data_IF_708123489858
#
_entry.id   IF_708123489858
#
_cell.length_a   1.000
_cell.length_b   1.000
_cell.length_c   1.000
_cell.angle_alpha   90.00
_cell.angle_beta   90.00
_cell.angle_gamma   90.00
#
_symmetry.space_group_name_H-M   'P 1'
#
loop_
_entity.id
_entity.type
_entity.pdbx_description
1 polymer ?
#
# COMPACT_ATOMS: atom_id res chain seq x y z
N UNK A 1 -15.67 21.85 -6.15
CA UNK A 1 -15.23 21.76 -5.92
C UNK A 1 -14.84 20.88 -5.96
N UNK A 2 -15.02 20.46 -5.62
CA UNK A 2 -14.82 19.72 -5.66
C UNK A 2 -14.13 19.95 -6.18
N UNK A 3 -14.07 19.44 -6.18
CA UNK A 3 -13.05 19.19 -6.95
C UNK A 3 -12.32 19.25 -6.97
N UNK A 4 -11.79 19.63 -6.87
CA UNK A 4 -10.87 19.68 -6.58
C UNK A 4 -10.24 19.17 -5.71
N UNK A 5 -10.95 18.65 -4.49
CA UNK A 5 -10.58 17.99 -4.40
C UNK A 5 -9.99 17.04 -4.83
N UNK A 6 -9.72 16.56 -5.31
CA UNK A 6 -9.21 15.58 -5.57
C UNK A 6 -8.24 15.61 -6.10
N UNK A 7 -8.02 15.87 -6.59
CA UNK A 7 -7.14 16.23 -6.95
C UNK A 7 -6.19 15.55 -7.12
N UNK A 8 -6.74 16.18 -6.76
CA UNK A 8 -5.77 16.27 -5.93
C UNK A 8 -4.42 15.82 -6.21
N UNK A 9 -4.08 15.76 -5.66
CA UNK A 9 -3.31 15.06 -5.15
C UNK A 9 -3.06 14.29 -5.40
N UNK A 10 -3.06 14.61 -6.63
CA UNK A 10 -2.32 14.08 -6.51
C UNK A 10 -1.87 13.13 -6.45
N UNK A 11 -1.76 12.37 -6.11
CA UNK A 11 -1.51 10.96 -5.73
C UNK A 11 -3.04 10.16 -5.51
N UNK A 12 -3.15 10.53 -6.61
CA UNK A 12 -4.29 9.80 -6.63
C UNK A 12 -4.08 8.30 -7.04
N UNK A 13 -5.45 7.24 -6.64
CA UNK A 13 -5.40 6.02 -6.88
C UNK A 13 -5.81 6.03 -8.62
N UNK A 14 -4.69 5.34 -9.17
CA UNK A 14 -5.59 5.11 -10.76
C UNK A 14 -7.06 4.40 -10.77
N UNK A 15 -7.34 4.61 -12.18
CA UNK A 15 -8.87 3.39 -12.41
C UNK A 15 -8.51 2.23 -11.87
N UNK A 16 -9.57 1.70 -11.91
CA UNK A 16 -9.87 0.44 -11.33
C UNK A 16 -9.12 -0.70 -12.43
N UNK A 17 -9.01 -0.52 -13.57
CA UNK A 17 -8.42 -1.48 -13.96
C UNK A 17 -7.07 -1.76 -13.95
N UNK A 18 -6.38 -0.57 -13.25
CA UNK A 18 -5.54 -0.62 -13.35
C UNK A 18 -4.59 -1.59 -12.72
N UNK A 19 -5.75 -1.43 -10.96
CA UNK A 19 -6.08 -2.19 -10.23
C UNK A 19 -6.09 -3.90 -10.51
N UNK A 20 -6.63 -4.32 -11.32
CA UNK A 20 -6.76 -5.17 -11.70
C UNK A 20 -5.57 -6.29 -12.88
N UNK A 21 -5.06 -5.01 -13.71
CA UNK A 21 -4.48 -5.71 -14.34
C UNK A 21 -3.09 -5.80 -14.11
N UNK A 22 -2.46 -4.81 -13.09
CA UNK A 22 -1.56 -4.36 -13.25
C UNK A 22 -0.59 -5.25 -11.83
N UNK A 23 1.04 -5.02 -12.17
CA UNK A 23 1.53 -5.95 -11.08
C UNK A 23 1.20 -4.97 -10.04
N UNK A 24 1.81 -5.97 -8.79
CA UNK A 24 1.67 -5.71 -7.34
C UNK A 24 2.35 -4.47 -7.02
N UNK A 25 3.47 -3.60 -7.39
CA UNK A 25 3.81 -2.69 -7.60
C UNK A 25 3.84 -1.90 -8.60
N UNK A 26 3.87 -0.62 -8.82
CA UNK A 26 3.69 0.16 -10.45
C UNK A 26 5.12 0.84 -10.18
N UNK A 27 6.12 0.02 -11.02
CA UNK A 27 7.48 0.89 -11.24
C UNK A 27 7.88 2.34 -11.85
N UNK A 28 6.56 1.87 -13.20
CA UNK A 28 6.56 3.27 -13.74
C UNK A 28 6.46 4.70 -12.49
N UNK A 29 5.17 4.61 -11.64
CA UNK A 29 4.96 5.41 -10.79
C UNK A 29 6.30 5.68 -10.02
N UNK A 30 6.89 4.61 -9.23
CA UNK A 30 7.67 4.98 -8.13
C UNK A 30 8.96 5.41 -9.23
N UNK A 31 9.27 5.28 -10.50
CA UNK A 31 10.56 5.92 -11.31
C UNK A 31 10.29 7.35 -11.25
N UNK A 32 8.79 8.06 -11.65
CA UNK A 32 9.20 9.65 -11.29
C UNK A 32 9.60 9.82 -10.25
N UNK A 33 9.95 9.51 -8.93
CA UNK A 33 10.23 10.07 -7.91
C UNK A 33 12.12 9.44 -8.13
N UNK A 34 12.11 8.80 -8.33
CA UNK A 34 13.50 8.14 -8.23
C UNK A 34 14.08 8.42 -9.46
N UNK A 35 13.71 9.07 -10.39
CA UNK A 35 14.51 9.52 -11.57
C UNK A 35 15.31 8.94 -12.24
N UNK A 36 15.16 7.81 -12.27
CA UNK A 36 15.39 6.24 -12.89
C UNK A 36 16.92 6.03 -12.43
N UNK A 37 17.37 6.60 -11.03
CA UNK A 37 18.04 5.86 -10.48
C UNK A 37 18.38 4.57 -9.54
N UNK A 38 18.70 3.48 -10.17
CA UNK A 38 18.27 2.17 -10.16
C UNK A 38 18.43 1.72 -8.27
N UNK A 39 19.51 2.64 -7.94
CA UNK A 39 20.38 2.29 -6.35
C UNK A 39 19.36 2.37 -5.61
N UNK A 40 18.47 3.65 -6.28
CA UNK A 40 17.67 4.45 -5.14
C UNK A 40 16.22 3.76 -5.12
N UNK A 41 16.23 3.68 -6.35
CA UNK A 41 14.87 2.46 -6.30
C UNK A 41 14.81 0.82 -5.54
N UNK A 42 15.90 0.71 -5.92
CA UNK A 42 16.01 -0.62 -4.52
C UNK A 42 16.07 -0.25 -3.71
N UNK A 43 16.77 1.09 -2.73
CA UNK A 43 16.68 1.11 -1.64
C UNK A 43 14.89 1.89 -1.01
N UNK A 44 14.15 2.24 -1.82
CA UNK A 44 13.17 2.75 -1.74
C UNK A 44 12.07 1.72 -1.34
N UNK A 45 12.45 0.28 -2.56
CA UNK A 45 11.67 -0.64 -2.37
C UNK A 45 12.25 -1.70 -1.11
N UNK A 46 13.64 -1.68 -0.93
CA UNK A 46 13.57 -2.38 0.28
C UNK A 46 12.96 -1.78 1.65
N UNK A 47 13.26 -0.88 1.72
CA UNK A 47 12.29 -0.27 2.87
C UNK A 47 11.15 -0.54 3.15
N UNK A 48 10.41 -0.74 1.95
CA UNK A 48 9.23 -1.31 1.71
C UNK A 48 8.83 -2.37 2.39
N UNK A 49 9.26 -3.22 1.86
CA UNK A 49 9.68 -4.61 1.99
C UNK A 49 10.02 -4.54 4.11
N UNK A 50 10.91 -3.45 4.18
CA UNK A 50 10.84 -3.69 5.51
C UNK A 50 9.93 -3.26 6.84
N UNK A 51 9.00 -2.60 6.26
CA UNK A 51 8.26 -1.96 6.75
C UNK A 51 7.19 -2.52 6.73
N UNK A 52 6.75 -3.16 5.45
CA UNK A 52 5.09 -3.71 5.33
C UNK A 52 5.08 -4.70 6.28
N UNK A 53 6.02 -5.68 7.25
CA UNK A 53 5.52 -6.55 7.78
C UNK A 53 5.25 -5.80 9.38
N UNK A 54 5.68 -4.63 9.48
CA UNK A 54 5.50 -3.85 10.71
C UNK A 54 4.19 -3.26 10.82
N UNK A 55 3.99 -2.83 9.62
CA UNK A 55 2.96 -1.90 9.91
C UNK A 55 1.68 -3.09 9.87
N UNK A 56 1.76 -3.67 8.91
CA UNK A 56 0.62 -5.05 9.33
C UNK A 56 0.36 -5.86 10.52
N UNK A 57 1.57 -5.97 11.22
CA UNK A 57 1.70 -6.09 13.05
C UNK A 57 0.94 -5.49 13.40
N UNK A 58 0.93 -3.78 13.48
CA UNK A 58 0.99 -2.93 14.34
C UNK A 58 -0.43 -2.74 14.10
N UNK A 59 -1.21 -3.26 12.40
CA UNK A 59 -2.48 -2.81 12.11
C UNK A 59 -3.91 -4.15 13.11
N UNK A 60 -2.89 -5.80 12.75
CA UNK A 60 -3.68 -6.68 13.20
C UNK A 60 -3.79 -6.60 15.07
N UNK A 61 -2.79 -6.41 15.81
CA UNK A 61 -2.96 -5.98 16.72
C UNK A 61 -3.18 -4.83 17.78
N UNK A 62 -3.71 -3.77 17.00
CA UNK A 62 -4.14 -2.85 17.25
C UNK A 62 -5.56 -2.58 18.50
N UNK A 63 -5.21 -2.21 19.41
CA UNK A 63 -5.92 -2.51 20.50
C UNK A 63 -7.15 -1.45 20.84
N UNK A 64 -7.01 -0.29 20.02
CA UNK A 64 -8.09 1.04 19.68
C UNK A 64 -7.91 1.27 18.47
N UNK A 65 -9.53 1.62 18.30
CA UNK A 65 -9.97 2.48 17.34
C UNK A 65 -9.11 3.24 16.29
N UNK A 66 -8.20 4.01 17.48
CA UNK A 66 -7.54 5.30 16.84
C UNK A 66 -6.14 4.54 16.76
N UNK A 67 -5.40 3.68 17.21
CA UNK A 67 -4.48 2.65 16.36
C UNK A 67 -4.66 1.83 15.22
N UNK A 68 -5.58 1.36 14.98
CA UNK A 68 -6.32 1.11 14.31
C UNK A 68 -6.28 1.76 12.31
N UNK A 69 -6.67 2.85 13.06
CA UNK A 69 -6.89 3.90 11.81
C UNK A 69 -5.48 4.32 11.56
N UNK A 70 -4.57 4.83 12.85
CA UNK A 70 -3.07 5.60 12.50
C UNK A 70 -2.55 4.32 11.96
N UNK A 71 -2.52 3.01 11.77
CA UNK A 71 -1.65 1.94 11.11
C UNK A 71 -2.22 1.52 9.68
N UNK A 72 -3.26 1.88 9.55
CA UNK A 72 -4.22 1.64 8.27
C UNK A 72 -3.76 2.69 7.28
N UNK A 73 -3.60 4.23 8.17
CA UNK A 73 -3.56 5.67 7.40
C UNK A 73 -1.90 5.45 6.84
N UNK A 74 -1.02 4.83 7.25
CA UNK A 74 0.31 4.42 7.53
C UNK A 74 0.81 3.50 6.43
N UNK A 75 -0.17 2.77 6.33
CA UNK A 75 0.24 1.67 5.27
C UNK A 75 -0.20 2.19 4.00
N UNK A 76 -1.45 2.73 3.92
CA UNK A 76 -2.35 3.48 3.15
C UNK A 76 -1.03 4.52 1.90
N UNK A 77 -0.69 5.37 3.02
CA UNK A 77 1.07 6.13 2.52
C UNK A 77 1.85 5.65 1.95
N UNK A 78 2.05 4.49 2.82
CA UNK A 78 3.63 3.85 2.31
C UNK A 78 3.18 3.32 1.09
N UNK A 79 2.10 2.66 0.58
CA UNK A 79 1.81 1.88 -0.46
C UNK A 79 1.76 2.99 -1.43
N UNK A 80 1.11 3.82 -1.34
CA UNK A 80 0.68 4.81 -2.82
C UNK A 80 2.03 5.37 -3.16
N UNK A 81 2.96 5.50 -1.91
CA UNK A 81 4.08 5.85 -2.47
C UNK A 81 5.42 5.15 -3.46
N UNK A 82 5.18 3.75 -3.60
CA UNK A 82 5.70 3.07 -4.24
C UNK A 82 4.88 2.08 -5.29
N UNK A 83 3.37 2.75 -5.61
CA UNK A 83 2.92 2.25 -6.08
C UNK A 83 2.10 1.02 -5.92
N UNK A 84 2.12 0.61 -4.81
CA UNK A 84 1.30 -0.85 -4.39
C UNK A 84 0.13 -0.23 -4.35
N UNK A 85 -0.90 -0.10 -5.58
CA UNK A 85 -2.17 -0.15 -5.37
C UNK A 85 -3.25 -0.97 -4.85
N UNK A 86 -2.71 -1.80 -5.08
CA UNK A 86 -3.87 -2.82 -4.30
C UNK A 86 -3.74 -2.70 -2.51
N UNK A 87 -2.69 -2.78 -2.24
CA UNK A 87 -2.77 -2.47 -0.73
C UNK A 87 -2.81 -1.36 -0.30
N UNK A 88 -2.76 -0.48 -0.83
CA UNK A 88 -2.99 0.81 -0.83
C UNK A 88 -4.50 1.06 -0.67
N UNK A 89 -5.53 0.35 -1.78
CA UNK A 89 -7.07 0.62 -1.50
C UNK A 89 -7.59 -0.27 -0.62
N UNK A 90 -6.84 -1.41 -0.06
CA UNK A 90 -7.23 -2.02 1.07
C UNK A 90 -7.08 -1.69 2.24
N UNK A 91 -5.88 -0.78 2.43
CA UNK A 91 -5.52 0.18 3.64
C UNK A 91 -6.61 0.78 3.55
N UNK A 92 -7.34 1.56 2.64
CA UNK A 92 -8.25 2.81 2.55
C UNK A 92 -9.61 2.04 3.18
N UNK A 93 -9.82 1.13 3.07
CA UNK A 93 -10.76 0.55 3.16
C UNK A 93 -10.88 -0.12 4.83
N UNK A 94 -9.80 -0.49 5.18
CA UNK A 94 -9.48 -1.05 6.76
C UNK A 94 -9.81 0.58 7.74
N UNK A 95 -9.08 1.51 6.76
CA UNK A 95 -9.19 3.01 7.44
C UNK A 95 -10.39 3.30 7.62
N UNK A 96 -11.55 2.80 6.72
CA UNK A 96 -13.44 3.57 6.97
C UNK A 96 -13.64 2.30 7.86
N UNK A 97 -13.07 1.29 8.26
CA UNK A 97 -14.15 0.62 9.13
C UNK A 97 -14.23 0.86 10.49
N UNK A 98 -15.34 0.71 10.86
CA UNK A 98 -15.95 1.32 12.17
C UNK A 98 -15.24 0.52 13.13
N UNK A 99 -14.99 0.64 14.45
CA UNK A 99 -14.67 -0.10 15.23
C UNK A 99 -15.02 -1.36 16.22
N UNK A 100 -16.39 -1.53 15.87
CA UNK A 100 -17.31 -2.53 16.09
C UNK A 100 -17.28 -4.09 15.25
N UNK A 101 -16.31 -4.06 13.79
CA UNK A 101 -16.70 -4.39 12.56
C UNK A 101 -15.14 -5.99 12.79
N UNK A 102 -15.67 -6.53 13.68
CA UNK A 102 -14.19 -7.54 14.07
C UNK A 102 -14.20 -8.15 12.70
N UNK A 103 -15.08 -8.46 11.90
CA UNK A 103 -15.37 -9.60 10.92
C UNK A 103 -14.53 -9.24 9.67
N UNK A 104 -15.28 -7.93 9.52
CA UNK A 104 -14.71 -7.30 8.23
C UNK A 104 -13.45 -7.04 8.26
N UNK A 105 -12.75 -6.42 9.79
CA UNK A 105 -11.02 -5.87 9.81
C UNK A 105 -10.87 -7.39 9.66
N UNK A 106 -11.19 -8.79 10.35
CA UNK A 106 -10.76 -10.20 9.64
C UNK A 106 -10.23 -10.00 8.51
N UNK A 107 -11.65 -9.62 7.58
CA UNK A 107 -11.44 -10.15 6.35
C UNK A 107 -10.45 -9.18 5.05
N UNK A 108 -10.26 -8.09 5.80
CA UNK A 108 -9.32 -7.01 4.87
C UNK A 108 -7.98 -7.07 5.57
N UNK A 109 -7.89 -7.65 6.78
CA UNK A 109 -5.92 -8.18 7.08
C UNK A 109 -5.90 -9.36 6.10
N UNK A 110 -6.75 -10.46 6.06
CA UNK A 110 -6.31 -11.69 5.70
C UNK A 110 -5.74 -10.91 3.87
N UNK A 111 -6.98 -10.44 3.01
CA UNK A 111 -6.32 -10.06 1.72
C UNK A 111 -5.35 -8.90 1.97
N UNK A 112 -5.22 -8.19 2.96
CA UNK A 112 -3.34 -7.60 3.16
C UNK A 112 -2.66 -8.56 2.86
N UNK A 113 -2.45 -9.08 4.04
CA UNK A 113 -1.44 -10.30 4.33
C UNK A 113 -1.40 -10.68 2.67
N UNK A 114 -2.29 -11.30 1.83
CA UNK A 114 -2.19 -12.00 0.54
C UNK A 114 -1.49 -10.76 -0.35
N UNK A 115 -2.17 -9.90 -0.22
CA UNK A 115 -1.75 -8.82 -0.99
C UNK A 115 -0.15 -8.40 -0.73
N UNK A 116 0.61 -8.10 0.52
CA UNK A 116 1.46 -8.27 0.84
C UNK A 116 2.58 -9.10 0.23
N UNK A 117 2.21 -10.30 0.68
CA UNK A 117 3.05 -11.61 0.11
C UNK A 117 2.80 -11.48 -1.49
N UNK A 118 2.37 -10.79 -2.53
CA UNK A 118 2.65 -10.88 -3.87
C UNK A 118 3.26 -9.43 -3.75
N UNK A 119 3.53 -8.21 -3.50
CA UNK A 119 4.01 -7.51 -3.37
C UNK A 119 5.37 -7.71 -3.18
N UNK A 120 5.79 -8.23 -2.02
CA UNK A 120 6.96 -8.72 -1.83
C UNK A 120 8.07 -9.97 -2.58
N UNK A 121 6.77 -10.48 -3.54
CA UNK A 121 7.69 -11.62 -4.61
C UNK A 121 7.63 -10.93 -5.91
N UNK A 122 7.25 -9.98 -6.11
CA UNK A 122 6.92 -8.72 -6.87
C UNK A 122 8.29 -8.35 -7.06
N UNK A 123 8.98 -7.43 -6.04
CA UNK A 123 9.82 -7.14 -5.50
C UNK A 123 11.00 -7.55 -5.64
N UNK A 124 11.19 -8.86 -5.13
CA UNK A 124 12.11 -9.84 -5.01
C UNK A 124 12.88 -10.25 -6.67
N UNK A 125 11.65 -10.56 -7.31
CA UNK A 125 12.17 -11.25 -8.46
C UNK A 125 12.65 -9.74 -9.31
N UNK A 126 11.76 -8.55 -9.07
CA UNK A 126 12.42 -7.53 -9.95
C UNK A 126 13.77 -7.18 -9.68
N UNK A 127 13.78 -7.09 -8.63
CA UNK A 127 15.82 -6.84 -8.56
C UNK A 127 16.67 -8.14 -8.85
N UNK A 128 16.00 -9.38 -8.50
CA UNK A 128 16.95 -10.59 -9.24
C UNK A 128 16.74 -9.83 -10.55
N UNK A 129 16.29 -9.36 -11.23
CA UNK A 129 16.41 -9.79 -12.94
C UNK A 129 16.83 -7.84 -13.31
N UNK A 130 16.81 -7.01 -12.13
CA UNK A 130 17.46 -5.91 -12.38
C UNK A 130 18.38 -5.74 -12.22
#
# INVERSE_FOLDING_TARGET
>A
MDSYRAQSFDIEAPADQEYSSEQPVNLAHLRRYTLGDKALEDEVLQLFLTQLPLTLAALGSAATERDWKIAAHTLKGASRAVGAWRIARLAQLAEELAGNESKARSEVLAKLDAAASEASRFIQQSEKLG
#
